data_IF_601649402953
#
_entry.id   IF_601649402953
#
_cell.length_a   1.000
_cell.length_b   1.000
_cell.length_c   1.000
_cell.angle_alpha   90.00
_cell.angle_beta   90.00
_cell.angle_gamma   90.00
#
_symmetry.space_group_name_H-M   'P 1'
#
loop_
_entity.id
_entity.type
_entity.pdbx_description
1 polymer ?
#
# COMPACT_ATOMS: atom_id res chain seq x y z
N UNK A 1 -0.27 -8.97 8.25
CA UNK A 1 -0.90 -7.44 8.25
C UNK A 1 -0.81 -7.19 9.97
N UNK A 2 -1.38 -6.04 9.97
CA UNK A 2 -0.82 -5.62 11.82
C UNK A 2 -2.54 -6.02 12.06
N UNK A 3 -2.70 -5.76 13.40
CA UNK A 3 -3.91 -5.89 14.45
C UNK A 3 -4.82 -4.13 13.84
N UNK A 4 -6.10 -4.76 13.42
CA UNK A 4 -7.13 -3.73 13.16
C UNK A 4 -8.49 -3.95 13.54
N UNK A 5 -9.14 -3.08 13.77
CA UNK A 5 -10.84 -3.43 14.15
C UNK A 5 -11.51 -2.27 13.67
N UNK A 6 -12.56 -2.48 13.04
CA UNK A 6 -13.45 -1.70 12.87
C UNK A 6 -14.69 -0.83 13.54
N UNK A 7 -14.35 0.22 13.69
CA UNK A 7 -15.14 0.45 14.82
C UNK A 7 -16.46 2.38 14.38
N UNK A 8 -17.57 2.39 14.69
CA UNK A 8 -17.81 3.90 14.64
C UNK A 8 -16.79 4.45 14.51
N UNK A 9 -17.08 5.67 14.21
CA UNK A 9 -16.07 6.80 13.99
C UNK A 9 -16.64 7.81 15.57
N UNK A 10 -17.53 7.71 15.96
CA UNK A 10 -18.01 8.36 16.69
C UNK A 10 -17.58 8.10 17.98
N UNK A 11 -17.58 6.46 18.27
CA UNK A 11 -16.45 6.32 19.15
C UNK A 11 -14.81 6.93 19.21
N UNK A 12 -14.24 6.58 17.73
CA UNK A 12 -12.60 6.96 17.57
C UNK A 12 -12.75 8.44 18.37
N UNK A 13 -13.85 9.24 17.97
CA UNK A 13 -13.52 11.09 18.59
C UNK A 13 -13.84 10.56 20.24
N UNK A 14 -14.49 10.07 20.17
CA UNK A 14 -14.39 10.40 21.71
C UNK A 14 -13.27 9.71 22.72
N UNK A 15 -12.66 8.63 21.98
CA UNK A 15 -11.90 8.04 23.31
C UNK A 15 -10.33 6.95 22.16
N UNK A 16 -9.14 7.12 22.37
CA UNK A 16 -8.35 5.91 21.55
C UNK A 16 -9.13 4.50 21.94
N UNK A 17 -9.58 3.98 20.53
CA UNK A 17 -10.39 2.53 20.70
C UNK A 17 -8.74 1.70 20.74
N UNK A 18 -7.37 1.70 20.60
CA UNK A 18 -6.45 1.39 20.10
C UNK A 18 -5.10 1.79 20.96
N UNK A 19 -4.48 0.90 21.45
CA UNK A 19 -3.19 1.70 22.28
C UNK A 19 -2.46 2.59 21.15
N UNK A 20 -1.91 4.10 20.83
CA UNK A 20 -0.88 4.75 20.01
C UNK A 20 0.52 3.71 20.37
N UNK A 21 0.95 3.98 18.94
CA UNK A 21 0.65 4.48 17.62
C UNK A 21 -0.24 3.91 16.73
N UNK A 22 -1.05 4.65 16.13
CA UNK A 22 -2.72 3.47 15.18
C UNK A 22 -2.83 4.59 14.27
N UNK A 23 -3.57 4.10 12.85
CA UNK A 23 -3.76 4.79 12.04
C UNK A 23 -5.12 4.77 11.72
N UNK A 24 -5.94 5.78 11.48
CA UNK A 24 -7.73 5.88 11.37
C UNK A 24 -7.82 6.13 9.86
N UNK A 25 -8.33 5.36 9.38
CA UNK A 25 -8.87 5.56 8.09
C UNK A 25 -10.10 4.98 7.48
N UNK A 26 -10.83 5.39 6.42
CA UNK A 26 -11.62 4.63 5.80
C UNK A 26 -11.93 3.43 5.34
N UNK A 27 -12.85 2.49 5.45
CA UNK A 27 -12.55 1.09 5.15
C UNK A 27 -12.39 0.74 3.62
N UNK A 28 -13.20 1.78 2.90
CA UNK A 28 -13.49 1.50 1.50
C UNK A 28 -12.90 2.93 0.31
N UNK A 29 -12.02 3.16 0.96
CA UNK A 29 -11.36 4.46 0.48
C UNK A 29 -9.98 4.13 -0.35
N UNK A 30 -9.16 5.06 -0.96
CA UNK A 30 -8.15 4.91 -1.68
C UNK A 30 -7.24 6.04 -1.71
N UNK A 31 -6.01 5.61 -2.35
CA UNK A 31 -4.96 7.16 -1.94
C UNK A 31 -4.70 7.82 -0.58
N UNK A 32 -4.86 7.05 0.48
CA UNK A 32 -4.46 8.12 1.38
C UNK A 32 -5.48 9.27 2.05
N UNK A 33 -6.77 9.15 1.32
CA UNK A 33 -7.59 9.98 1.50
C UNK A 33 -8.20 9.67 3.00
N UNK A 34 -8.44 10.44 3.85
CA UNK A 34 -9.08 10.18 5.11
C UNK A 34 -7.95 9.38 6.32
N UNK A 35 -7.18 9.54 6.23
CA UNK A 35 -6.04 8.89 6.35
C UNK A 35 -5.53 9.62 7.73
N UNK A 36 -5.68 9.09 9.55
CA UNK A 36 -5.36 9.99 10.23
C UNK A 36 -4.04 8.80 10.66
N UNK A 37 -3.15 9.67 11.43
CA UNK A 37 -1.66 8.73 11.94
C UNK A 37 -1.98 9.72 13.75
N UNK A 38 -2.34 8.62 14.62
CA UNK A 38 -1.89 8.84 16.17
C UNK A 38 -0.85 8.73 16.65
N UNK A 39 0.39 9.16 16.72
CA UNK A 39 1.16 9.29 17.14
C UNK A 39 1.30 8.73 18.71
N UNK A 40 2.33 8.33 19.40
CA UNK A 40 2.14 8.07 20.72
C UNK A 40 2.43 8.68 21.41
N UNK A 41 2.63 10.00 21.20
CA UNK A 41 2.40 11.66 21.96
C UNK A 41 1.27 12.05 21.87
N UNK A 42 0.30 11.69 21.11
CA UNK A 42 -0.91 12.11 21.53
C UNK A 42 -1.55 11.86 22.56
N UNK A 43 -2.53 12.42 23.51
CA UNK A 43 -2.57 12.56 24.48
C UNK A 43 -4.39 12.78 24.47
N UNK A 44 -4.81 12.80 23.73
CA UNK A 44 -6.56 12.39 22.94
C UNK A 44 -6.76 11.79 21.87
N UNK A 45 -7.91 11.35 21.73
CA UNK A 45 -8.09 10.66 20.35
C UNK A 45 -8.05 11.88 18.92
N UNK A 46 -8.44 11.19 17.52
CA UNK A 46 -7.75 11.69 16.59
C UNK A 46 -9.03 12.84 16.41
N UNK A 47 -9.47 14.14 15.62
CA UNK A 47 -9.75 15.26 15.73
C UNK A 47 -10.36 14.60 13.83
N UNK A 48 -11.02 13.88 13.72
CA UNK A 48 -11.56 12.76 12.30
C UNK A 48 -13.06 14.17 12.15
N UNK A 49 -12.41 14.55 10.59
CA UNK A 49 -13.15 15.57 9.78
C UNK A 49 -15.02 14.99 9.99
N UNK A 50 -15.57 15.93 9.37
CA UNK A 50 -17.63 15.68 9.66
C UNK A 50 -17.73 14.64 8.70
N UNK A 51 -17.08 14.36 7.51
CA UNK A 51 -16.92 13.52 6.51
C UNK A 51 -16.78 12.43 6.02
N UNK A 52 -16.28 11.92 7.20
CA UNK A 52 -15.83 10.37 7.28
C UNK A 52 -17.07 9.51 7.51
N UNK A 53 -16.66 8.10 6.83
CA UNK A 53 -17.90 7.33 6.88
C UNK A 53 -18.05 6.74 8.70
N UNK A 54 -19.33 6.27 8.69
CA UNK A 54 -19.78 5.98 9.84
C UNK A 54 -18.83 5.14 11.04
N UNK A 55 -18.20 4.29 10.30
CA UNK A 55 -17.86 3.31 10.46
C UNK A 55 -15.82 3.52 9.59
N UNK A 56 -14.97 3.24 10.49
CA UNK A 56 -13.60 3.93 10.24
C UNK A 56 -12.70 2.40 10.51
N UNK A 57 -11.92 2.09 9.68
CA UNK A 57 -10.37 1.42 9.95
C UNK A 57 -9.72 1.78 11.21
N UNK A 58 -9.35 1.51 12.26
CA UNK A 58 -8.42 1.44 13.13
C UNK A 58 -7.67 0.46 13.54
N UNK A 59 -6.63 0.63 12.62
CA UNK A 59 -5.12 -0.01 12.60
C UNK A 59 -3.90 0.01 13.44
N UNK A 60 -3.31 -0.97 13.83
CA UNK A 60 -1.76 -0.11 14.31
C UNK A 60 -0.68 0.18 13.24
N UNK A 61 -0.13 0.96 14.26
CA UNK A 61 0.94 1.50 12.74
C UNK A 61 2.27 0.63 12.57
N UNK A 62 1.87 0.05 11.02
CA UNK A 62 3.30 -0.44 10.75
C UNK A 62 4.58 0.35 10.41
N UNK A 63 5.54 0.29 11.44
CA UNK A 63 6.76 1.73 11.41
C UNK A 63 7.60 1.01 9.72
N UNK A 64 8.80 1.49 9.96
CA UNK A 64 9.65 1.61 8.64
C UNK A 64 9.70 1.86 7.18
N UNK A 65 10.17 1.28 6.31
CA UNK A 65 10.22 1.22 4.71
C UNK A 65 9.05 1.30 4.26
N UNK A 66 8.95 1.09 2.82
CA UNK A 66 7.30 1.69 2.34
C UNK A 66 8.16 0.85 1.04
N UNK A 67 7.55 -0.58 0.73
CA UNK A 67 8.05 -1.13 -0.07
C UNK A 67 6.69 -1.80 -1.19
N UNK A 68 6.97 -1.88 -2.55
CA UNK A 68 6.13 -2.21 -3.32
C UNK A 68 6.41 -3.11 -4.46
N UNK A 69 5.08 -4.12 -4.58
CA UNK A 69 5.18 -5.08 -5.84
C UNK A 69 4.26 -5.48 -6.51
N UNK A 70 4.18 -4.97 -8.00
CA UNK A 70 3.42 -5.20 -8.82
C UNK A 70 3.32 -6.76 -9.51
N UNK A 71 1.90 -7.06 -9.43
CA UNK A 71 1.63 -8.23 -10.22
C UNK A 71 1.27 -8.51 -11.53
N UNK A 72 1.17 -9.39 -12.25
CA UNK A 72 0.97 -9.08 -13.56
C UNK A 72 0.48 -10.24 -14.31
N UNK A 73 -0.71 -10.65 -13.97
CA UNK A 73 -1.40 -12.30 -14.42
C UNK A 73 -1.23 -12.95 -13.40
N UNK A 74 -0.14 -14.22 -13.21
CA UNK A 74 0.88 -14.92 -12.45
C UNK A 74 2.12 -14.73 -11.86
N UNK A 75 2.49 -13.23 -12.13
CA UNK A 75 4.12 -13.06 -12.22
C UNK A 75 4.10 -11.98 -11.24
N UNK A 76 4.70 -11.77 -10.19
CA UNK A 76 5.17 -10.77 -9.02
C UNK A 76 6.19 -10.35 -10.29
N UNK A 77 6.68 -8.77 -10.51
CA UNK A 77 8.06 -8.18 -11.31
C UNK A 77 8.55 -7.61 -10.78
N UNK A 78 8.73 -7.25 -9.34
CA UNK A 78 9.79 -6.73 -8.84
C UNK A 78 9.23 -5.60 -7.92
N UNK A 79 10.35 -5.34 -6.88
CA UNK A 79 9.75 -4.67 -5.92
C UNK A 79 10.26 -3.25 -5.50
N UNK A 80 9.50 -2.34 -5.48
CA UNK A 80 10.39 -0.96 -5.79
C UNK A 80 9.81 -0.70 -3.72
N UNK A 81 11.81 0.04 -3.52
CA UNK A 81 11.63 0.96 -2.33
C UNK A 81 10.77 2.50 -2.81
N UNK A 82 10.18 3.07 -1.79
CA UNK A 82 9.33 4.08 -2.03
C UNK A 82 9.90 5.11 -0.61
N UNK A 83 11.16 6.04 -1.12
CA UNK A 83 11.71 7.11 -0.53
C UNK A 83 10.64 8.65 -0.24
N UNK A 84 10.26 8.46 0.88
CA UNK A 84 9.48 9.65 1.38
C UNK A 84 10.25 10.68 2.39
N UNK A 85 10.65 12.29 2.32
CA UNK A 85 10.63 13.18 3.34
C UNK A 85 9.92 13.33 4.46
N UNK A 86 8.83 12.45 4.92
CA UNK A 86 7.47 12.30 5.70
C UNK A 86 7.11 11.17 5.43
N UNK A 87 5.94 11.63 5.91
CA UNK A 87 4.04 10.76 5.71
C UNK A 87 4.11 10.59 4.33
N UNK A 88 3.72 9.45 3.75
CA UNK A 88 3.22 9.24 2.51
C UNK A 88 1.86 8.99 1.84
N UNK A 89 1.74 10.60 2.06
CA UNK A 89 0.19 11.17 2.55
C UNK A 89 -0.28 11.31 0.68
N UNK A 90 -1.30 12.09 0.14
CA UNK A 90 -1.83 12.33 -1.09
C UNK A 90 -1.10 13.25 -2.09
N UNK A 91 0.09 14.42 -1.19
CA UNK A 91 0.56 14.78 -1.79
C UNK A 91 2.00 14.24 -2.33
N UNK A 92 2.74 13.33 -1.14
CA UNK A 92 4.10 12.53 -1.32
C UNK A 92 3.88 11.86 -2.71
N UNK A 93 2.20 11.20 -3.22
CA UNK A 93 2.17 10.57 -4.22
C UNK A 93 1.71 10.91 -4.79
N UNK A 94 0.80 12.32 -5.08
CA UNK A 94 1.05 12.74 -6.87
C UNK A 94 1.74 13.93 -6.90
N UNK A 95 2.34 14.57 -5.86
CA UNK A 95 3.10 16.06 -6.49
C UNK A 95 4.76 15.71 -6.63
N UNK A 96 5.19 16.24 -8.01
CA UNK A 96 6.57 15.92 -8.29
C UNK A 96 7.62 16.52 -7.64
N UNK A 97 8.52 15.53 -7.13
CA UNK A 97 9.45 15.60 -6.51
C UNK A 97 8.69 15.27 -4.58
N UNK A 98 7.67 14.66 -4.69
CA UNK A 98 7.09 14.15 -3.28
C UNK A 98 7.58 12.94 -2.38
N UNK A 99 8.20 11.76 -3.37
CA UNK A 99 8.55 10.77 -3.43
C UNK A 99 9.78 10.59 -4.25
N UNK A 100 10.65 9.98 -4.04
CA UNK A 100 11.49 9.06 -4.68
C UNK A 100 11.78 7.48 -4.99
N UNK A 101 12.25 6.95 -6.07
CA UNK A 101 12.12 5.10 -5.85
C UNK A 101 13.09 4.95 -6.35
N UNK A 102 13.73 3.90 -5.36
CA UNK A 102 14.76 2.93 -5.57
C UNK A 102 14.39 0.75 -6.33
N UNK A 103 14.76 1.26 -7.36
CA UNK A 103 14.38 0.03 -8.42
C UNK A 103 14.95 -0.63 -9.05
N UNK A 104 15.42 -1.71 -8.58
CA UNK A 104 14.73 -2.80 -7.50
C UNK A 104 15.12 -2.00 -6.30
N UNK A 105 14.17 -2.61 -5.03
CA UNK A 105 15.06 -2.37 -3.85
C UNK A 105 16.25 -2.77 -3.23
N UNK A 106 16.85 -1.96 -2.69
CA UNK A 106 18.12 -2.26 -1.85
C UNK A 106 17.89 -3.01 -0.47
N UNK A 107 17.20 -3.97 -0.96
CA UNK A 107 16.41 -4.94 0.83
C UNK A 107 17.42 -6.59 0.58
N UNK A 108 17.73 -7.07 1.61
CA UNK A 108 18.10 -8.29 1.59
C UNK A 108 17.05 -9.28 1.32
N UNK A 109 17.87 -10.19 0.11
CA UNK A 109 17.27 -11.46 -0.79
C UNK A 109 16.09 -11.77 -0.09
N UNK A 110 15.89 -12.06 1.02
CA UNK A 110 15.04 -13.21 2.10
C UNK A 110 13.31 -11.73 1.97
N UNK A 111 13.89 -10.29 2.06
CA UNK A 111 12.86 -9.83 1.93
C UNK A 111 12.15 -9.56 0.80
N UNK A 112 13.00 -9.39 0.00
CA UNK A 112 13.15 -8.96 -1.89
C UNK A 112 11.70 -10.32 -2.14
N UNK A 113 12.10 -11.45 -1.78
CA UNK A 113 11.38 -12.72 -2.02
C UNK A 113 10.05 -12.90 -1.46
N UNK A 114 10.18 -12.57 -0.03
CA UNK A 114 9.05 -12.27 0.64
C UNK A 114 7.95 -11.55 -0.05
N UNK A 115 8.36 -10.16 -0.18
CA UNK A 115 7.40 -8.83 -1.09
C UNK A 115 6.55 -9.92 -2.12
N UNK A 116 8.31 -10.62 -3.03
CA UNK A 116 7.21 -10.98 -4.29
C UNK A 116 6.02 -12.43 -4.10
N UNK A 117 6.70 -12.73 -2.74
CA UNK A 117 6.03 -14.09 -2.52
C UNK A 117 3.88 -13.64 -2.42
N UNK A 118 4.30 -12.83 -1.11
CA UNK A 118 3.19 -12.05 -0.41
C UNK A 118 2.41 -11.64 -1.48
N UNK A 119 2.70 -10.65 -2.56
CA UNK A 119 2.42 -9.86 -3.12
C UNK A 119 1.33 -10.93 -4.55
N UNK A 120 2.13 -12.29 -4.73
CA UNK A 120 1.74 -13.01 -5.79
C UNK A 120 0.20 -13.84 -4.91
N UNK A 121 0.93 -13.97 -3.90
CA UNK A 121 -0.38 -14.70 -2.98
C UNK A 121 -1.69 -13.88 -2.53
N UNK A 122 -1.32 -12.65 -2.28
CA UNK A 122 -2.18 -11.54 -1.70
C UNK A 122 -3.18 -11.28 -3.33
N UNK A 123 -2.71 -11.01 -4.79
CA UNK A 123 -3.26 -11.48 -6.17
C UNK A 123 -4.40 -12.38 -6.13
N UNK A 124 -3.77 -13.53 -6.16
CA UNK A 124 -4.41 -14.87 -6.35
C UNK A 124 -5.56 -14.90 -4.85
N UNK A 125 -5.09 -14.95 -3.76
CA UNK A 125 -6.09 -14.96 -2.60
C UNK A 125 -7.43 -13.66 -2.44
N UNK A 126 -7.31 -13.09 -3.57
CA UNK A 126 -8.14 -11.73 -3.64
C UNK A 126 -9.04 -12.16 -5.00
N UNK A 127 -8.59 -13.36 -5.60
CA UNK A 127 -9.14 -13.67 -6.93
C UNK A 127 -9.04 -12.47 -7.81
N UNK A 128 -7.41 -11.19 -7.61
CA UNK A 128 -7.64 -10.63 -8.97
C UNK A 128 -6.94 -11.12 -10.06
N UNK A 129 -7.81 -10.69 -11.19
CA UNK A 129 -7.57 -10.63 -12.23
C UNK A 129 -6.16 -9.55 -13.31
N UNK A 130 -5.42 -9.70 -14.14
CA UNK A 130 -4.73 -8.49 -15.06
C UNK A 130 -3.56 -8.13 -14.39
N UNK A 131 -3.49 -6.75 -14.02
CA UNK A 131 -2.51 -6.22 -12.69
C UNK A 131 -2.97 -5.84 -11.42
N UNK A 132 -2.04 -6.22 -10.24
CA UNK A 132 -2.71 -5.40 -9.14
C UNK A 132 -0.92 -4.99 -8.64
N UNK A 133 -0.99 -4.08 -7.84
CA UNK A 133 -0.36 -4.09 -6.84
C UNK A 133 -0.35 -3.88 -5.51
N UNK A 134 0.54 -4.59 -4.80
CA UNK A 134 0.60 -4.46 -3.18
C UNK A 134 1.74 -4.19 -2.41
N UNK A 135 0.91 -3.37 -1.54
CA UNK A 135 1.77 -2.20 -0.94
C UNK A 135 2.42 -2.65 0.59
N UNK A 136 4.15 -2.48 1.23
CA UNK A 136 4.00 -2.64 2.54
C UNK A 136 4.41 -1.88 3.11
N UNK A 137 4.99 -2.33 4.51
CA UNK A 137 5.40 -1.73 5.21
C UNK A 137 7.02 -2.88 5.64
N UNK A 138 8.38 -2.27 6.16
CA UNK A 138 9.03 -3.14 6.60
C UNK A 138 10.24 -2.49 7.33
N UNK A 139 9.88 -3.54 8.97
CA UNK A 139 11.04 -2.52 9.90
C UNK A 139 11.69 -3.16 9.91
N UNK A 140 12.91 -2.75 9.49
CA UNK A 140 14.26 -3.43 9.36
C UNK A 140 14.50 -4.06 10.81
N UNK A 141 14.45 -3.46 11.79
CA UNK A 141 14.99 -3.94 13.35
C UNK A 141 14.48 -5.50 13.78
N UNK A 142 13.53 -5.77 12.80
CA UNK A 142 12.88 -7.38 12.80
C UNK A 142 13.03 -8.20 11.86
N UNK A 143 13.70 -7.81 11.06
CA UNK A 143 14.38 -9.33 9.74
C UNK A 143 12.68 -9.14 8.84
N UNK A 144 12.58 -10.82 8.48
CA UNK A 144 11.37 -11.13 8.03
C UNK A 144 10.16 -10.64 8.81
N UNK A 145 9.90 -10.61 10.02
CA UNK A 145 9.04 -10.95 10.79
C UNK A 145 8.36 -8.87 11.38
N UNK A 146 9.19 -8.24 10.55
CA UNK A 146 9.13 -7.07 10.64
C UNK A 146 8.21 -6.72 9.15
N UNK A 147 8.38 -7.18 8.15
CA UNK A 147 7.67 -6.89 6.59
C UNK A 147 5.75 -7.24 6.75
N UNK A 148 5.17 -5.93 6.98
CA UNK A 148 3.73 -5.88 7.07
C UNK A 148 2.90 -5.88 5.31
N UNK A 149 2.26 -6.28 5.32
CA UNK A 149 1.27 -5.99 3.84
C UNK A 149 0.24 -5.34 4.41
N UNK A 150 0.10 -3.71 3.50
CA UNK A 150 -0.75 -3.42 3.98
C UNK A 150 -2.21 -3.36 3.15
N UNK A 151 -2.07 -3.01 1.91
CA UNK A 151 -2.78 -3.18 1.07
C UNK A 151 -3.04 -4.05 -0.12
N UNK A 152 -3.52 -4.65 -1.29
CA UNK A 152 -3.35 -4.58 -2.61
C UNK A 152 -4.90 -3.66 -3.47
N UNK A 153 -4.11 -3.16 -4.26
CA UNK A 153 -4.49 -2.56 -5.37
C UNK A 153 -5.17 -3.37 -6.48
N UNK A 154 -6.27 -2.99 -6.82
CA UNK A 154 -6.38 -4.14 -8.18
C UNK A 154 -7.09 -2.97 -9.22
N UNK A 155 -6.55 -2.26 -9.42
CA UNK A 155 -6.90 -0.70 -10.12
C UNK A 155 -5.50 0.05 -9.97
N UNK A 156 -4.06 -0.61 -9.70
CA UNK A 156 -3.19 0.61 -10.09
C UNK A 156 -2.99 1.79 -10.58
N UNK A 157 -2.52 2.81 -10.16
CA UNK A 157 -1.90 4.00 -11.65
C UNK A 157 -1.15 3.59 -12.60
N UNK A 158 -1.62 3.84 -13.87
CA UNK A 158 -1.40 3.91 -14.91
C UNK A 158 -0.79 4.99 -15.92
N UNK A 159 -0.56 6.27 -15.04
CA UNK A 159 0.54 7.35 -15.48
C UNK A 159 2.38 7.01 -15.42
N UNK A 160 2.62 7.96 -16.43
CA UNK A 160 4.17 7.81 -16.86
C UNK A 160 5.09 8.03 -15.26
N UNK A 161 4.56 8.15 -14.19
CA UNK A 161 5.16 8.26 -12.50
C UNK A 161 4.76 7.24 -11.81
N UNK A 162 3.64 6.79 -12.32
CA UNK A 162 2.91 5.29 -11.51
C UNK A 162 4.13 4.23 -11.17
N UNK A 163 3.64 3.24 -10.30
CA UNK A 163 4.78 2.49 -9.49
C UNK A 163 4.68 0.87 -10.62
N UNK A 164 3.55 0.88 -10.70
CA UNK A 164 3.24 -0.38 -11.92
C UNK A 164 3.78 -0.27 -13.28
N UNK A 165 3.56 0.70 -13.77
CA UNK A 165 4.71 0.89 -15.54
C UNK A 165 6.10 1.03 -14.85
N UNK A 166 6.45 1.69 -14.15
CA UNK A 166 7.53 1.60 -13.65
C UNK A 166 8.53 0.37 -13.47
N UNK A 167 7.95 -0.42 -12.59
CA UNK A 167 8.31 -1.98 -12.47
C UNK A 167 8.34 -2.64 -13.68
N UNK A 168 7.34 -2.49 -14.27
CA UNK A 168 6.84 -3.08 -15.81
C UNK A 168 7.72 -3.00 -16.89
N UNK A 169 8.30 -1.42 -16.77
CA UNK A 169 9.91 -1.20 -17.78
C UNK A 169 11.11 -1.45 -17.09
N UNK A 170 11.46 -1.39 -15.75
CA UNK A 170 12.69 -2.55 -15.29
C UNK A 170 12.54 -3.70 -15.72
N UNK A 171 11.38 -4.44 -15.87
CA UNK A 171 11.56 -5.84 -16.22
C UNK A 171 11.82 -6.35 -17.55
N UNK A 172 11.79 -5.04 -18.47
CA UNK A 172 12.01 -4.98 -19.88
C UNK A 172 10.92 -4.56 -20.78
N UNK A 173 9.28 -4.29 -19.91
CA UNK A 173 7.78 -4.16 -20.55
C UNK A 173 7.81 -3.18 -20.87
N UNK A 174 7.57 -2.69 -22.09
CA UNK A 174 7.16 -1.10 -22.35
C UNK A 174 6.28 -0.65 -22.07
N UNK A 175 5.65 0.73 -21.76
CA UNK A 175 4.36 1.28 -21.64
C UNK A 175 3.16 0.59 -22.67
N UNK A 176 3.71 0.62 -23.79
CA UNK A 176 2.58 0.51 -24.54
C UNK A 176 2.03 -1.15 -24.85
N UNK A 177 3.51 -1.94 -24.42
CA UNK A 177 3.53 -3.77 -24.25
C UNK A 177 2.38 -3.69 -23.27
N UNK A 178 2.47 -3.23 -21.92
CA UNK A 178 1.99 -3.57 -20.80
C UNK A 178 0.57 -2.99 -21.13
N UNK A 179 -0.17 -1.95 -21.65
CA UNK A 179 -1.45 -1.75 -22.06
C UNK A 179 -1.76 -2.79 -23.08
N UNK A 180 -1.04 -3.10 -24.10
CA UNK A 180 -1.95 -4.15 -25.13
C UNK A 180 -2.29 -5.58 -24.25
N UNK A 181 -0.75 -6.14 -23.27
CA UNK A 181 -1.13 -7.37 -22.46
C UNK A 181 -2.70 -7.06 -21.89
N UNK A 182 -2.16 -5.75 -20.87
CA UNK A 182 -3.82 -5.87 -20.47
C UNK A 182 -4.81 -5.71 -20.96
N UNK A 183 -5.05 -5.31 -22.36
CA UNK A 183 -5.96 -5.28 -22.95
C UNK A 183 -6.52 -7.10 -23.63
N UNK A 184 -5.48 -7.73 -23.66
CA UNK A 184 -5.83 -9.05 -24.39
C UNK A 184 -5.64 -10.08 -23.74
N UNK A 185 -4.98 -9.45 -22.13
CA UNK A 185 -5.66 -10.40 -21.24
C UNK A 185 -7.36 -10.04 -20.28
N UNK A 186 -7.83 -8.95 -20.60
CA UNK A 186 -9.42 -8.28 -20.13
C UNK A 186 -10.15 -9.73 -21.28
N UNK A 187 -11.36 -9.94 -20.26
CA UNK A 187 -12.34 -10.91 -20.72
C UNK A 187 -13.63 -10.49 -20.27
N UNK A 188 -14.52 -10.78 -20.75
CA UNK A 188 -15.89 -10.35 -20.10
C UNK A 188 -16.48 -11.90 -19.27
N UNK A 189 -17.16 -11.77 -18.49
CA UNK A 189 -17.89 -12.87 -17.64
C UNK A 189 -16.77 -13.46 -16.94
N UNK A 190 -16.22 -12.81 -16.36
CA UNK A 190 -15.68 -13.25 -14.82
C UNK A 190 -16.37 -13.10 -13.79
#
# INVERSE_FOLDING_TARGET
>A
VVDSVIAPAADVRAAHVMAPPYVVKPNNEGSSVGVYLVAKENNGPPQLDADMPEHVMVEAFAPGRELTTTVMGDRALTVTDILTTGWYDYDAKYKEGGSSHVLPADVPAEIFDLCMDYALRAHNALGCHGISRTDFRWDESKGAAGLILLETNNQPGMTATSLSPEQALACGISFPDLCAWMVEDATCGR
#
